data_IF_898422938673
#
_entry.id   IF_898422938673
#
_cell.length_a   1.000
_cell.length_b   1.000
_cell.length_c   1.000
_cell.angle_alpha   90.00
_cell.angle_beta   90.00
_cell.angle_gamma   90.00
#
_symmetry.space_group_name_H-M   'P 1'
#
loop_
_entity.id
_entity.type
_entity.pdbx_description
1 polymer ?
#
# COMPACT_ATOMS: atom_id res chain seq x y z
N UNK A 1 1.37 3.97 16.64
CA UNK A 1 1.67 4.57 17.87
C UNK A 1 1.30 3.18 18.66
N UNK A 2 -0.46 2.94 18.86
CA UNK A 2 -1.22 1.75 19.21
C UNK A 2 -0.59 0.54 18.79
N UNK A 3 -0.78 0.31 17.73
CA UNK A 3 -0.03 -0.98 16.79
C UNK A 3 1.46 -1.04 16.30
N UNK A 4 2.18 0.36 16.34
CA UNK A 4 3.48 0.38 16.03
C UNK A 4 4.34 1.57 17.07
N UNK A 5 4.37 1.33 18.35
CA UNK A 5 5.14 2.32 19.55
C UNK A 5 6.54 2.37 19.50
N UNK A 6 7.30 1.60 18.58
CA UNK A 6 8.86 1.53 18.16
C UNK A 6 9.33 1.32 19.54
N UNK A 7 8.84 0.96 20.69
CA UNK A 7 9.37 0.89 22.17
C UNK A 7 9.98 -0.72 22.00
N UNK A 8 11.20 -0.95 22.78
CA UNK A 8 11.86 -2.42 22.80
C UNK A 8 11.66 -2.93 23.75
N UNK A 9 11.66 -2.06 24.91
CA UNK A 9 10.98 -2.52 26.14
C UNK A 9 9.98 -2.94 26.43
N UNK A 10 8.84 -3.19 25.07
CA UNK A 10 7.33 -3.54 25.34
C UNK A 10 7.46 -5.32 25.33
N UNK A 11 8.74 -5.60 25.17
CA UNK A 11 8.57 -7.23 24.63
C UNK A 11 9.88 -8.20 25.21
N UNK A 12 9.81 -9.53 25.08
CA UNK A 12 11.22 -10.17 25.95
C UNK A 12 11.54 -10.22 24.13
N UNK A 13 13.05 -10.72 24.36
CA UNK A 13 14.04 -10.76 23.05
C UNK A 13 13.65 -11.43 22.17
N UNK A 14 12.12 -12.15 22.04
CA UNK A 14 11.38 -12.93 21.50
C UNK A 14 10.13 -12.32 20.61
N UNK A 15 9.58 -11.01 21.13
CA UNK A 15 8.10 -10.38 21.33
C UNK A 15 8.25 -9.43 19.92
N UNK A 16 7.46 -9.69 19.01
CA UNK A 16 6.71 -8.51 18.07
C UNK A 16 7.40 -7.08 18.60
N UNK A 17 7.55 -5.80 18.17
CA UNK A 17 6.84 -4.41 18.34
C UNK A 17 6.08 -4.37 17.66
N UNK A 18 5.82 -4.80 16.29
CA UNK A 18 4.74 -4.09 15.73
C UNK A 18 3.10 -4.99 15.60
N UNK A 19 2.70 -4.53 16.80
CA UNK A 19 1.34 -5.19 17.59
C UNK A 19 0.42 -5.28 16.54
N UNK A 20 0.37 -4.04 15.83
CA UNK A 20 -0.64 -4.21 14.82
C UNK A 20 -0.50 -4.91 13.72
N UNK A 21 0.29 -5.61 13.74
CA UNK A 21 0.20 -6.55 12.77
C UNK A 21 0.21 -8.24 13.64
N UNK A 22 0.63 -7.95 14.64
CA UNK A 22 -0.10 -9.80 15.57
C UNK A 22 -1.78 -9.35 15.37
N UNK A 23 -1.82 -8.42 15.88
CA UNK A 23 -3.57 -7.97 15.62
C UNK A 23 -4.56 -8.62 14.67
N UNK A 24 -3.48 -7.97 13.19
CA UNK A 24 -4.04 -8.77 11.78
C UNK A 24 -3.51 -10.65 11.67
N UNK A 25 -2.50 -10.96 12.52
CA UNK A 25 -2.27 -12.02 12.54
C UNK A 25 -3.78 -12.92 13.38
N UNK A 26 -3.64 -12.64 14.93
CA UNK A 26 -4.86 -13.06 15.38
C UNK A 26 -6.66 -12.61 14.52
N UNK A 27 -6.51 -11.62 14.14
CA UNK A 27 -8.14 -11.94 13.18
C UNK A 27 -7.97 -13.02 12.11
N UNK A 28 -6.62 -13.19 11.69
CA UNK A 28 -6.48 -14.02 10.65
C UNK A 28 -6.68 -15.86 11.18
N UNK A 29 -5.99 -15.74 12.33
CA UNK A 29 -6.01 -17.08 12.76
C UNK A 29 -7.24 -17.29 13.55
N UNK A 30 -8.49 -16.42 14.08
CA UNK A 30 -9.83 -16.66 14.34
C UNK A 30 -10.29 -16.67 13.45
N UNK A 31 -10.58 -15.96 11.77
CA UNK A 31 -11.30 -16.45 10.70
C UNK A 31 -10.80 -18.21 10.53
N UNK A 32 -9.70 -18.37 10.32
CA UNK A 32 -9.24 -19.83 10.03
C UNK A 32 -9.92 -20.93 10.86
N UNK A 33 -10.09 -20.86 12.48
CA UNK A 33 -10.99 -21.15 13.14
C UNK A 33 -11.93 -21.34 13.26
N UNK A 34 -12.94 -20.37 12.75
CA UNK A 34 -14.46 -19.75 12.75
C UNK A 34 -15.00 -19.55 11.35
N UNK A 35 -14.47 -19.57 10.28
CA UNK A 35 -15.32 -19.37 8.98
C UNK A 35 -16.08 -20.50 8.48
N UNK A 36 -15.86 -22.06 8.94
CA UNK A 36 -16.51 -22.98 9.04
C UNK A 36 -18.01 -22.81 9.21
N UNK A 37 -17.79 -22.13 10.57
CA UNK A 37 -19.26 -22.08 11.37
C UNK A 37 -20.03 -20.99 10.34
N UNK A 38 -19.46 -20.21 9.14
CA UNK A 38 -20.36 -19.00 8.63
C UNK A 38 -20.39 -19.87 6.89
N UNK A 39 -19.99 -20.95 6.69
CA UNK A 39 -20.18 -21.60 5.33
C UNK A 39 -19.03 -21.60 4.37
N UNK A 40 -17.79 -20.59 5.01
CA UNK A 40 -16.68 -20.55 4.58
C UNK A 40 -15.89 -21.85 4.73
N UNK A 41 -14.70 -21.66 3.89
CA UNK A 41 -13.63 -22.86 3.83
C UNK A 41 -12.27 -22.24 4.43
N UNK A 42 -12.01 -22.84 5.38
CA UNK A 42 -10.78 -22.34 6.39
C UNK A 42 -9.30 -22.93 6.10
N UNK A 43 -9.85 -23.59 4.44
CA UNK A 43 -8.55 -23.93 4.00
C UNK A 43 -7.97 -23.10 2.74
N UNK A 44 -9.20 -22.35 2.30
CA UNK A 44 -9.26 -21.19 0.96
C UNK A 44 -9.70 -19.56 1.57
N UNK A 45 -8.55 -19.06 2.45
CA UNK A 45 -8.74 -17.66 2.81
C UNK A 45 -7.81 -17.16 1.85
N UNK A 46 -8.05 -16.13 1.20
CA UNK A 46 -7.52 -15.06 0.45
C UNK A 46 -7.50 -13.68 1.22
N UNK A 47 -6.00 -13.89 1.11
CA UNK A 47 -6.00 -11.67 2.40
C UNK A 47 -5.63 -10.89 0.93
N UNK A 48 -6.67 -9.50 1.12
CA UNK A 48 -6.51 -8.29 0.36
C UNK A 48 -6.58 -7.65 1.11
N UNK A 49 -5.74 -5.99 0.60
CA UNK A 49 -5.60 -4.99 1.38
C UNK A 49 -4.84 -4.04 0.16
N UNK A 50 -5.05 -2.49 0.85
CA UNK A 50 -4.41 -1.85 0.11
C UNK A 50 -3.65 -0.51 0.89
N UNK A 51 -2.67 0.22 0.23
CA UNK A 51 -1.56 0.44 0.85
C UNK A 51 -0.95 0.19 2.06
N UNK A 52 -0.93 0.72 3.24
CA UNK A 52 -0.32 -0.13 4.20
C UNK A 52 -0.88 -1.35 4.86
N UNK A 53 -2.20 -1.67 4.45
CA UNK A 53 -2.94 -2.89 4.29
C UNK A 53 -2.04 -3.91 3.36
N UNK A 54 -1.67 -3.05 2.04
CA UNK A 54 -1.12 -4.11 1.32
C UNK A 54 0.01 -4.65 1.73
N UNK A 55 0.85 -3.92 2.36
CA UNK A 55 2.55 -3.97 2.74
C UNK A 55 2.15 -5.07 4.41
N UNK A 56 0.88 -4.73 5.19
CA UNK A 56 1.08 -5.91 5.83
C UNK A 56 0.65 -7.26 5.66
N UNK A 57 0.14 -7.05 3.99
CA UNK A 57 -0.53 -8.46 3.59
C UNK A 57 0.79 -9.24 3.35
N UNK A 58 2.12 -8.09 2.35
CA UNK A 58 2.69 -8.97 1.63
C UNK A 58 4.17 -9.02 2.89
N UNK A 59 3.70 -8.66 4.33
CA UNK A 59 4.80 -8.86 5.47
C UNK A 59 4.63 -9.83 5.97
N UNK A 60 3.28 -10.24 6.19
CA UNK A 60 2.82 -11.52 7.07
C UNK A 60 3.50 -12.62 5.76
N UNK A 61 3.16 -12.57 4.35
CA UNK A 61 4.37 -13.31 3.53
C UNK A 61 5.40 -14.03 3.68
N UNK A 62 6.11 -12.62 4.43
CA UNK A 62 7.93 -12.70 3.82
C UNK A 62 8.52 -12.58 5.70
N UNK A 63 8.09 -12.47 6.26
CA UNK A 63 8.80 -11.88 8.11
C UNK A 63 10.33 -12.68 8.13
N UNK A 64 11.07 -11.70 8.76
CA UNK A 64 13.97 -11.72 10.22
C UNK A 64 15.73 -12.07 9.46
N UNK A 65 16.48 -11.07 9.68
CA UNK A 65 16.45 -9.84 10.97
C UNK A 65 17.01 -8.16 10.01
N UNK A 66 17.29 -7.47 10.56
CA UNK A 66 17.59 -6.57 11.93
C UNK A 66 16.98 -5.11 11.70
N UNK A 67 16.28 -4.24 12.79
CA UNK A 67 16.68 -2.92 13.14
C UNK A 67 15.33 -2.60 14.57
N UNK A 68 15.75 -1.62 15.02
CA UNK A 68 15.03 -0.83 16.24
C UNK A 68 15.02 0.43 16.39
N UNK A 69 13.91 1.55 16.38
CA UNK A 69 14.16 2.93 17.05
C UNK A 69 12.43 3.77 17.33
N UNK A 70 12.56 4.47 18.33
CA UNK A 70 11.52 4.89 19.05
C UNK A 70 11.37 6.60 18.73
N UNK A 71 10.47 7.46 18.56
CA UNK A 71 10.73 9.44 18.38
C UNK A 71 9.24 9.73 19.19
N UNK A 72 7.98 9.08 20.03
CA UNK A 72 7.27 9.89 20.69
C UNK A 72 7.39 10.41 21.84
N UNK A 73 8.26 9.70 22.81
CA UNK A 73 8.23 9.37 24.17
C UNK A 73 8.53 10.71 25.16
N UNK A 74 9.79 11.95 24.53
CA UNK A 74 10.17 12.82 24.51
C UNK A 74 8.33 14.23 24.45
N UNK A 75 7.83 13.78 23.56
CA UNK A 75 6.89 14.99 22.78
C UNK A 75 5.83 14.78 24.48
N UNK A 76 5.55 13.68 24.90
CA UNK A 76 4.61 13.75 26.38
C UNK A 76 5.41 13.90 27.75
N UNK A 77 6.78 14.13 27.60
CA UNK A 77 7.16 14.82 28.68
C UNK A 77 7.52 12.60 29.42
N UNK A 78 7.75 11.88 29.22
CA UNK A 78 8.48 10.14 29.33
C UNK A 78 9.64 10.34 29.16
N UNK A 79 10.54 11.35 28.44
CA UNK A 79 11.49 11.50 28.24
C UNK A 79 12.30 10.13 27.10
N UNK A 80 13.37 9.95 26.95
CA UNK A 80 14.07 9.42 25.76
C UNK A 80 14.69 7.99 25.91
N UNK A 81 15.21 7.51 26.81
CA UNK A 81 15.38 6.58 27.41
C UNK A 81 14.26 4.96 27.33
N UNK A 82 14.64 4.23 26.16
CA UNK A 82 13.87 3.11 26.32
C UNK A 82 13.88 2.08 27.54
N UNK A 83 13.00 2.28 28.54
CA UNK A 83 12.87 1.69 29.58
C UNK A 83 11.13 1.90 30.05
N UNK A 84 11.43 0.57 30.85
CA UNK A 84 9.52 0.23 31.72
C UNK A 84 9.30 1.28 31.97
N UNK A 85 10.31 2.26 32.72
CA UNK A 85 9.52 3.62 33.42
C UNK A 85 8.66 4.70 32.51
N UNK A 86 9.76 5.06 31.16
CA UNK A 86 9.16 5.44 29.94
C UNK A 86 7.91 4.64 29.55
N UNK A 87 7.59 3.40 29.65
CA UNK A 87 6.57 2.71 28.86
C UNK A 87 5.18 3.19 30.09
N UNK A 88 5.43 3.17 31.04
CA UNK A 88 4.41 3.55 32.46
C UNK A 88 3.73 4.56 31.98
N UNK A 89 5.28 5.32 31.82
CA UNK A 89 4.95 6.85 31.89
C UNK A 89 3.58 7.05 30.73
N UNK A 90 4.10 6.63 29.25
CA UNK A 90 3.47 6.45 27.97
C UNK A 90 2.09 6.17 28.43
N UNK A 91 1.97 4.75 29.18
CA UNK A 91 0.45 4.12 29.08
C UNK A 91 -0.20 5.17 30.05
N UNK A 92 0.35 5.83 31.08
CA UNK A 92 -0.50 6.70 32.11
C UNK A 92 -1.04 8.12 30.99
N UNK A 93 -0.56 8.36 29.59
CA UNK A 93 -1.32 9.40 28.61
C UNK A 93 -2.31 8.91 28.19
N UNK A 94 -3.47 9.88 27.95
CA UNK A 94 -4.22 9.68 27.57
C UNK A 94 -4.61 9.43 25.73
N UNK A 95 -4.86 8.63 24.90
CA UNK A 95 -5.07 8.45 23.54
C UNK A 95 -5.26 9.79 23.02
N UNK A 96 -6.01 11.18 22.94
CA UNK A 96 -5.61 11.86 22.84
C UNK A 96 -4.54 12.99 22.78
N UNK A 97 -4.15 13.11 24.11
CA UNK A 97 -2.79 13.36 24.18
C UNK A 97 -1.70 12.70 23.54
N UNK A 98 -1.46 11.28 23.24
CA UNK A 98 -0.61 11.23 22.53
C UNK A 98 -0.64 11.32 20.87
N UNK A 99 -2.15 11.57 20.55
CA UNK A 99 -2.27 11.66 19.22
C UNK A 99 -2.01 12.79 18.75
N UNK A 100 -2.25 13.97 19.68
CA UNK A 100 -1.53 15.62 19.68
C UNK A 100 -0.52 15.68 19.84
N UNK A 101 0.71 15.21 20.78
CA UNK A 101 2.04 14.94 20.57
C UNK A 101 2.40 14.76 19.45
N UNK A 102 1.80 13.07 18.49
CA UNK A 102 2.39 12.92 17.49
C UNK A 102 2.28 13.64 16.06
N UNK A 103 1.33 14.46 16.58
CA UNK A 103 0.49 15.90 15.50
C UNK A 103 1.83 17.05 15.49
N UNK A 104 2.05 17.44 16.61
CA UNK A 104 2.91 18.43 17.44
C UNK A 104 4.62 18.22 16.82
N UNK A 105 4.91 16.71 16.95
CA UNK A 105 5.73 17.02 16.63
C UNK A 105 6.32 16.46 15.15
N UNK A 106 4.87 16.52 14.52
CA UNK A 106 4.85 16.29 12.69
C UNK A 106 4.93 14.87 11.98
N UNK A 107 4.46 13.75 13.08
CA UNK A 107 4.81 12.29 13.08
C UNK A 107 3.45 11.84 12.03
N UNK A 108 3.76 12.20 11.10
CA UNK A 108 2.38 11.26 9.91
C UNK A 108 2.52 9.98 9.51
N UNK A 109 3.72 9.03 9.74
CA UNK A 109 3.92 8.10 9.93
C UNK A 109 4.70 7.09 10.76
N UNK A 110 4.07 6.58 11.62
CA UNK A 110 4.94 5.44 12.44
C UNK A 110 5.22 4.64 11.52
N UNK A 111 6.17 4.41 11.29
CA UNK A 111 7.21 3.31 10.35
C UNK A 111 7.12 2.25 11.73
N UNK A 112 6.45 1.13 10.58
CA UNK A 112 7.10 0.04 11.07
C UNK A 112 8.37 -0.70 11.86
N UNK A 113 8.46 -1.06 12.15
CA UNK A 113 9.70 -1.89 13.33
C UNK A 113 10.13 -3.15 12.55
N UNK A 114 11.69 -2.94 12.47
CA UNK A 114 12.62 -4.20 11.81
C UNK A 114 13.01 -5.13 12.65
N UNK A 115 12.01 -5.61 13.46
CA UNK A 115 11.80 -6.21 15.07
C UNK A 115 12.34 -7.84 14.61
N UNK A 116 12.42 -8.52 13.72
CA UNK A 116 13.34 -9.49 13.32
C UNK A 116 11.82 -10.72 14.18
N UNK A 117 10.92 -10.36 13.81
CA UNK A 117 9.60 -11.11 14.37
C UNK A 117 8.92 -11.23 13.44
N UNK A 118 8.27 -10.02 13.09
CA UNK A 118 7.26 -9.62 11.72
C UNK A 118 8.18 -9.20 10.68
N UNK A 119 9.40 -8.04 10.78
CA UNK A 119 9.71 -7.62 9.98
C UNK A 119 11.45 -7.61 9.75
N UNK A 120 11.96 -7.72 8.70
CA UNK A 120 13.03 -7.95 8.10
C UNK A 120 14.19 -7.20 7.19
N UNK A 121 15.35 -6.73 7.69
CA UNK A 121 16.28 -6.53 7.03
C UNK A 121 16.66 -7.08 5.73
N UNK A 122 16.82 -8.29 5.35
CA UNK A 122 17.13 -9.81 4.58
C UNK A 122 16.53 -9.30 3.39
N UNK A 123 15.03 -8.43 3.61
CA UNK A 123 14.01 -8.51 2.66
C UNK A 123 14.40 -8.90 0.97
N UNK A 124 15.30 -8.05 0.69
CA UNK A 124 15.68 -8.29 -0.62
C UNK A 124 16.51 -9.69 -1.24
N UNK A 125 17.09 -10.05 -0.09
CA UNK A 125 17.63 -11.90 -0.15
C UNK A 125 16.79 -12.46 0.16
N UNK A 126 15.50 -12.28 0.77
CA UNK A 126 14.45 -13.47 1.06
C UNK A 126 13.57 -13.51 -0.18
N UNK A 127 13.60 -12.16 -0.92
CA UNK A 127 12.64 -12.21 -2.49
C UNK A 127 13.29 -12.60 -3.65
N UNK A 128 15.18 -12.76 -3.35
CA UNK A 128 15.54 -13.21 -4.30
C UNK A 128 15.32 -14.28 -3.93
N UNK A 129 15.74 -15.00 -2.95
CA UNK A 129 16.23 -16.67 -3.10
C UNK A 129 14.50 -17.43 -2.86
N UNK A 130 13.57 -16.76 -2.58
CA UNK A 130 12.60 -17.70 -2.86
C UNK A 130 11.92 -17.46 -1.22
N UNK A 131 12.73 -17.05 -0.08
CA UNK A 131 12.09 -17.77 1.26
C UNK A 131 10.82 -16.65 1.93
N UNK A 132 9.88 -16.87 1.31
CA UNK A 132 9.21 -16.56 1.37
C UNK A 132 7.38 -17.17 0.99
N UNK A 133 6.34 -16.82 1.47
CA UNK A 133 5.15 -17.96 1.23
C UNK A 133 4.68 -17.79 -0.03
N UNK A 134 5.09 -18.83 -1.09
CA UNK A 134 4.76 -19.10 -2.37
C UNK A 134 3.57 -19.42 -2.64
N UNK A 135 2.86 -17.91 -2.31
CA UNK A 135 0.84 -18.64 -2.93
C UNK A 135 1.03 -17.41 -4.14
N UNK A 136 -0.07 -17.72 -4.88
CA UNK A 136 -0.56 -16.68 -6.13
C UNK A 136 -1.07 -15.38 -5.81
N UNK A 137 -0.39 -14.79 -6.50
CA UNK A 137 -0.62 -13.11 -5.96
C UNK A 137 -1.18 -12.06 -6.65
N UNK A 138 -1.86 -11.08 -6.30
CA UNK A 138 -2.45 -10.23 -7.29
C UNK A 138 -1.24 -9.18 -6.46
N UNK A 139 -0.91 -8.10 -7.47
CA UNK A 139 -0.13 -6.92 -7.13
C UNK A 139 -0.45 -5.91 -7.80
N UNK A 140 -0.90 -4.64 -7.55
CA UNK A 140 -1.11 -3.51 -8.04
C UNK A 140 -0.90 -2.34 -7.65
N UNK A 141 -0.85 -0.87 -8.50
CA UNK A 141 -1.16 0.05 -8.11
C UNK A 141 -2.21 1.13 -9.03
N UNK A 142 -2.46 2.54 -8.17
CA UNK A 142 -2.57 3.56 -9.28
C UNK A 142 -2.08 3.66 -10.16
N UNK A 143 -2.28 4.70 -11.20
CA UNK A 143 -1.29 5.50 -11.63
C UNK A 143 -0.86 6.60 -11.42
N UNK A 144 -1.84 7.53 -10.52
CA UNK A 144 -1.02 8.66 -9.57
C UNK A 144 -1.19 8.68 -8.00
N UNK A 145 -0.52 7.59 -7.60
CA UNK A 145 -0.81 7.11 -6.33
C UNK A 145 -0.51 8.70 -4.80
N UNK A 146 0.58 9.36 -5.16
CA UNK A 146 1.00 10.32 -4.68
C UNK A 146 0.17 11.57 -4.92
N UNK A 147 -0.68 11.58 -5.95
CA UNK A 147 -1.40 12.94 -5.89
C UNK A 147 -2.01 13.57 -5.19
N UNK A 148 -2.88 12.92 -3.51
CA UNK A 148 -3.15 13.36 -2.42
C UNK A 148 -2.00 13.80 -1.93
N UNK A 149 -0.82 13.56 -1.60
CA UNK A 149 -0.05 13.14 -0.57
C UNK A 149 0.39 15.04 -1.26
N UNK A 150 0.77 14.88 -2.61
CA UNK A 150 1.32 16.19 -2.99
C UNK A 150 0.26 17.39 -2.78
N UNK A 151 -0.40 17.35 -3.35
CA UNK A 151 -1.95 18.28 -3.29
C UNK A 151 -1.85 18.40 -1.88
N UNK A 152 -2.08 17.43 -1.15
CA UNK A 152 -1.93 18.47 0.95
C UNK A 152 -0.99 18.35 1.56
N UNK A 153 0.09 18.22 0.88
CA UNK A 153 1.16 18.59 1.31
C UNK A 153 1.82 20.23 0.79
N UNK A 154 1.79 20.51 -0.61
CA UNK A 154 1.61 22.28 -1.23
C UNK A 154 0.34 22.36 -0.17
N UNK A 155 -0.80 22.09 -0.22
CA UNK A 155 -1.72 23.06 0.79
C UNK A 155 -1.27 23.41 1.98
N UNK A 156 -0.84 22.18 3.05
CA UNK A 156 -0.42 22.52 4.22
C UNK A 156 0.76 23.58 4.02
N UNK A 157 1.65 23.74 3.53
CA UNK A 157 3.40 24.52 3.61
C UNK A 157 2.85 25.51 2.67
N UNK A 158 1.81 26.01 1.67
CA UNK A 158 1.84 27.24 0.83
C UNK A 158 0.12 27.61 0.77
N UNK A 159 -0.92 26.80 1.77
CA UNK A 159 -2.09 27.63 1.21
C UNK A 159 -2.85 27.29 0.13
N UNK A 160 -2.10 26.88 -1.10
CA UNK A 160 -2.71 26.52 -2.40
C UNK A 160 -1.89 25.06 -2.99
N UNK A 161 -2.61 24.60 -4.38
CA UNK A 161 -1.70 23.44 -4.79
C UNK A 161 -2.21 24.00 -6.60
N UNK A 162 -0.60 24.57 -6.44
CA UNK A 162 -0.51 24.69 -8.13
C UNK A 162 -0.34 23.42 -8.88
N UNK A 163 -0.91 22.74 -9.74
CA UNK A 163 -0.96 21.71 -10.53
C UNK A 163 0.77 21.56 -10.91
N UNK A 164 1.29 22.83 -11.66
CA UNK A 164 2.70 22.17 -12.19
C UNK A 164 3.35 21.82 -11.00
N UNK A 165 3.02 22.30 -9.47
CA UNK A 165 4.46 21.89 -8.72
C UNK A 165 3.83 20.32 -7.80
N UNK A 166 2.13 20.13 -7.96
CA UNK A 166 1.56 18.74 -7.19
C UNK A 166 1.99 17.72 -8.32
N UNK A 167 1.45 17.67 -9.58
CA UNK A 167 1.83 16.16 -10.20
C UNK A 167 3.44 16.30 -10.83
N UNK A 168 4.45 16.85 -10.58
CA UNK A 168 5.88 16.81 -10.91
C UNK A 168 6.13 16.27 -9.91
N UNK A 169 5.66 16.42 -8.15
CA UNK A 169 6.21 16.24 -6.88
C UNK A 169 5.30 14.49 -7.24
N UNK A 170 4.02 14.53 -7.34
CA UNK A 170 3.40 13.23 -7.46
C UNK A 170 3.61 12.14 -8.33
N UNK A 171 3.97 12.56 -9.79
CA UNK A 171 4.66 11.47 -10.26
C UNK A 171 5.74 10.59 -10.09
N UNK A 172 6.98 11.32 -9.32
CA UNK A 172 8.37 10.90 -8.66
C UNK A 172 8.27 10.37 -8.29
N UNK A 173 6.65 10.48 -6.63
CA UNK A 173 6.77 10.05 -5.61
C UNK A 173 5.72 8.57 -6.17
N UNK A 174 5.01 9.00 -6.90
CA UNK A 174 3.85 7.47 -7.73
C UNK A 174 4.87 6.57 -8.15
N UNK A 175 5.77 7.19 -9.09
CA UNK A 175 7.05 5.87 -9.51
C UNK A 175 7.66 5.24 -8.49
N UNK A 176 7.94 5.85 -7.53
CA UNK A 176 9.22 5.27 -6.95
C UNK A 176 8.37 4.82 -5.40
N UNK A 177 7.70 5.22 -5.10
CA UNK A 177 6.85 4.88 -3.90
C UNK A 177 5.79 3.34 -4.03
N UNK A 178 4.73 3.78 -5.18
CA UNK A 178 3.96 2.82 -5.76
C UNK A 178 4.76 1.76 -6.61
N UNK A 179 4.90 2.31 -8.27
CA UNK A 179 5.25 1.37 -9.05
C UNK A 179 6.81 1.06 -8.86
N UNK A 180 7.20 1.22 -8.46
CA UNK A 180 8.77 0.30 -8.24
C UNK A 180 8.74 -0.40 -6.99
N UNK A 181 8.10 -0.67 -6.22
CA UNK A 181 7.81 -1.58 -5.13
C UNK A 181 6.69 -2.19 -5.44
N UNK A 182 5.71 -2.17 -6.27
CA UNK A 182 4.99 -3.34 -7.17
C UNK A 182 5.85 -3.83 -8.05
N UNK A 183 6.69 -3.51 -8.62
CA UNK A 183 7.81 -3.90 -9.81
C UNK A 183 8.46 -5.23 -9.03
N UNK A 184 9.06 -4.44 -8.01
CA UNK A 184 10.15 -5.57 -7.01
C UNK A 184 9.20 -6.91 -6.65
N UNK A 185 8.11 -6.49 -5.92
CA UNK A 185 7.45 -7.46 -5.64
C UNK A 185 6.93 -8.43 -6.78
N UNK A 186 6.83 -8.19 -7.80
CA UNK A 186 6.36 -8.57 -9.05
C UNK A 186 7.44 -9.59 -9.43
N UNK A 187 8.49 -8.75 -9.72
CA UNK A 187 9.36 -9.60 -10.03
C UNK A 187 10.08 -10.41 -9.37
N UNK A 188 10.14 -10.74 -8.23
CA UNK A 188 10.88 -11.14 -7.04
C UNK A 188 10.20 -12.78 -7.21
N UNK A 189 8.62 -12.47 -7.31
CA UNK A 189 7.60 -13.76 -7.38
C UNK A 189 7.40 -13.98 -8.45
N UNK A 190 8.01 -13.84 -9.63
CA UNK A 190 8.22 -14.68 -10.64
C UNK A 190 9.21 -15.12 -11.28
N UNK A 191 10.24 -14.49 -10.84
CA UNK A 191 11.77 -15.10 -10.56
C UNK A 191 12.03 -16.90 -9.72
N UNK A 192 11.20 -16.74 -8.58
CA UNK A 192 10.77 -17.51 -7.90
C UNK A 192 9.51 -18.35 -8.14
N UNK A 193 8.81 -18.36 -9.45
CA UNK A 193 8.10 -19.57 -9.83
C UNK A 193 6.63 -19.82 -9.48
N UNK A 194 5.89 -18.24 -8.92
CA UNK A 194 4.97 -18.15 -7.93
C UNK A 194 4.26 -17.28 -9.23
N UNK A 195 2.85 -18.13 -9.45
CA UNK A 195 1.66 -17.52 -10.09
C UNK A 195 1.36 -16.09 -9.64
N UNK A 196 1.82 -14.71 -10.79
CA UNK A 196 1.69 -13.16 -10.45
C UNK A 196 0.90 -12.46 -11.58
N UNK A 197 0.11 -11.84 -10.92
CA UNK A 197 -0.68 -11.00 -12.01
C UNK A 197 -0.54 -9.42 -11.37
N UNK A 198 -0.55 -8.37 -12.32
CA UNK A 198 -0.17 -7.13 -12.13
C UNK A 198 -1.09 -6.77 -13.26
N UNK A 199 -1.27 -4.84 -12.25
CA UNK A 199 -2.14 -4.07 -12.50
C UNK A 199 -1.60 -2.98 -12.31
N UNK A 200 -2.38 -1.97 -13.01
CA UNK A 200 -2.16 -0.65 -12.97
C UNK A 200 -3.73 -0.20 -13.07
N UNK A 201 -4.46 0.78 -11.89
CA UNK A 201 -5.47 1.60 -12.03
C UNK A 201 -5.73 2.78 -13.00
N UNK A 202 -6.03 3.45 -14.04
CA UNK A 202 -5.73 4.63 -14.46
C UNK A 202 -7.41 5.21 -14.80
N UNK A 203 -8.55 4.49 -14.07
CA UNK A 203 -9.80 5.29 -14.32
C UNK A 203 -9.90 6.48 -13.39
N UNK A 204 -10.48 7.45 -14.33
CA UNK A 204 -11.33 8.96 -13.47
C UNK A 204 -12.17 8.91 -13.51
N UNK A 205 -13.27 8.52 -12.20
CA UNK A 205 -14.23 8.92 -12.76
C UNK A 205 -14.86 9.86 -11.33
N UNK A 206 -15.78 10.66 -12.23
CA UNK A 206 -16.02 12.28 -11.25
C UNK A 206 -17.01 11.31 -9.96
N UNK A 207 -17.73 10.71 -9.83
CA UNK A 207 -18.09 10.23 -8.46
C UNK A 207 -17.28 9.82 -7.60
N UNK A 208 -16.01 9.53 -8.17
CA UNK A 208 -15.32 9.11 -6.71
C UNK A 208 -14.11 10.40 -6.33
N UNK A 209 -13.91 11.06 -7.57
CA UNK A 209 -12.98 12.25 -7.78
C UNK A 209 -13.66 13.32 -7.49
N UNK A 210 -13.59 13.93 -6.46
CA UNK A 210 -14.62 15.49 -6.95
C UNK A 210 -13.60 16.70 -6.60
N UNK A 211 -12.11 16.50 -6.69
CA UNK A 211 -11.27 17.24 -7.16
C UNK A 211 -10.71 17.17 -8.22
N UNK A 212 -10.64 18.25 -9.17
CA UNK A 212 -9.72 18.33 -10.73
C UNK A 212 -8.17 18.37 -10.32
N UNK A 213 -7.38 18.38 -9.40
CA UNK A 213 -6.05 18.49 -9.35
C UNK A 213 -5.74 17.18 -8.96
N UNK A 214 -6.52 15.98 -8.56
CA UNK A 214 -6.02 14.32 -8.46
C UNK A 214 -6.34 13.85 -9.64
N UNK A 215 -5.98 12.64 -9.89
CA UNK A 215 -5.79 11.92 -11.34
C UNK A 215 -6.45 10.77 -11.25
N UNK A 216 -5.72 9.78 -11.28
CA UNK A 216 -5.92 8.12 -10.82
C UNK A 216 -5.20 7.47 -9.62
N UNK A 217 -5.93 8.64 -8.82
CA UNK A 217 -5.45 8.94 -6.96
C UNK A 217 -5.38 7.72 -6.34
N UNK A 218 -4.67 7.43 -5.85
CA UNK A 218 -4.27 6.51 -4.06
C UNK A 218 -5.61 6.16 -3.18
N UNK A 219 -6.31 4.83 -3.62
CA UNK A 219 -7.23 3.98 -3.09
C UNK A 219 -8.97 4.83 -3.79
N UNK A 220 -8.47 5.62 -5.26
CA UNK A 220 -9.38 5.42 -6.06
C UNK A 220 -10.17 4.24 -6.84
N UNK A 221 -9.31 3.16 -6.76
CA UNK A 221 -10.28 1.58 -7.37
C UNK A 221 -10.86 1.09 -6.12
N UNK A 222 -10.82 1.21 -4.88
CA UNK A 222 -11.18 0.76 -3.41
C UNK A 222 -12.62 0.80 -3.70
N UNK A 223 -13.42 1.96 -4.11
CA UNK A 223 -14.84 1.95 -4.08
C UNK A 223 -15.63 1.03 -5.19
N UNK A 224 -14.59 0.81 -6.46
CA UNK A 224 -15.38 -0.03 -7.68
C UNK A 224 -14.47 -1.82 -7.12
N UNK A 225 -13.57 -2.04 -6.54
CA UNK A 225 -13.25 -3.22 -5.59
C UNK A 225 -14.51 -3.74 -5.01
N UNK A 226 -15.06 -2.98 -4.46
CA UNK A 226 -15.92 -3.47 -3.47
C UNK A 226 -17.21 -2.98 -3.51
N UNK A 227 -17.43 -2.18 -4.54
CA UNK A 227 -18.58 -1.91 -5.29
C UNK A 227 -19.26 -0.73 -4.62
N UNK A 228 -18.64 -0.23 -3.65
CA UNK A 228 -18.97 1.15 -2.53
C UNK A 228 -19.35 2.42 -3.13
N UNK A 229 -18.82 2.63 -4.58
CA UNK A 229 -18.79 3.61 -5.12
C UNK A 229 -20.00 4.90 -4.87
N UNK A 230 -20.92 4.35 -5.28
CA UNK A 230 -22.64 4.83 -4.85
C UNK A 230 -23.11 5.21 -3.77
N UNK A 231 -22.41 4.94 -2.58
CA UNK A 231 -22.35 4.90 -0.68
C UNK A 231 -21.50 6.28 -0.90
N UNK A 232 -20.18 6.90 -1.25
CA UNK A 232 -18.95 7.55 -0.85
C UNK A 232 -19.82 8.67 -1.82
N UNK A 233 -20.69 9.79 -0.90
CA UNK A 233 -21.33 10.96 -1.35
C UNK A 233 -21.00 11.35 -2.79
N UNK A 234 -21.65 10.45 -3.99
CA UNK A 234 -21.26 10.41 -5.22
C UNK A 234 -22.53 11.86 -5.61
N UNK A 235 -21.40 13.22 -6.07
CA UNK A 235 -22.05 14.24 -7.05
C UNK A 235 -20.84 14.29 -8.39
N UNK A 236 -21.29 14.37 -9.55
CA UNK A 236 -22.19 13.53 -9.87
C UNK A 236 -22.68 12.19 -9.89
N UNK A 237 -23.78 11.72 -9.77
CA UNK A 237 -24.20 10.43 -9.97
C UNK A 237 -23.48 9.39 -10.63
N UNK A 238 -22.88 7.96 -10.51
CA UNK A 238 -22.17 7.17 -11.39
C UNK A 238 -22.64 7.09 -12.29
N UNK A 239 -21.66 6.80 -13.52
CA UNK A 239 -21.83 6.65 -14.98
C UNK A 239 -22.41 5.21 -15.38
N UNK A 240 -22.96 4.90 -16.33
CA UNK A 240 -23.19 3.31 -17.17
C UNK A 240 -22.06 2.68 -17.02
N UNK A 241 -20.67 3.26 -17.38
CA UNK A 241 -19.41 2.76 -17.67
C UNK A 241 -18.60 2.46 -16.00
N UNK A 242 -19.15 3.55 -15.32
CA UNK A 242 -18.48 3.40 -14.13
C UNK A 242 -18.50 2.14 -12.82
N UNK A 243 -20.29 1.60 -13.16
CA UNK A 243 -20.77 0.70 -13.00
C UNK A 243 -20.52 -0.61 -13.51
N UNK A 244 -19.84 -0.43 -15.22
CA UNK A 244 -19.42 -1.52 -15.84
C UNK A 244 -18.13 -2.22 -15.55
N UNK A 245 -17.49 -1.37 -15.41
CA UNK A 245 -16.01 -1.44 -15.03
C UNK A 245 -16.03 -1.80 -13.15
N UNK A 246 -16.90 -1.44 -12.27
CA UNK A 246 -16.97 -2.16 -11.11
C UNK A 246 -17.25 -3.41 -10.84
N UNK A 247 -18.43 -3.83 -11.63
CA UNK A 247 -18.49 -5.29 -11.97
C UNK A 247 -17.65 -5.75 -12.58
N UNK A 248 -17.10 -5.71 -13.62
CA UNK A 248 -15.66 -6.01 -14.21
C UNK A 248 -14.29 -6.46 -13.12
N UNK A 249 -14.42 -5.29 -12.34
CA UNK A 249 -13.43 -5.96 -11.18
C UNK A 249 -13.43 -5.99 -10.25
N UNK A 250 -14.94 -6.37 -9.83
CA UNK A 250 -15.08 -7.28 -9.20
C UNK A 250 -15.40 -8.48 -9.23
N UNK A 251 -15.72 -8.62 -10.59
CA UNK A 251 -15.62 -10.44 -11.50
C UNK A 251 -13.90 -10.99 -11.00
N UNK A 252 -13.04 -9.68 -11.33
CA UNK A 252 -11.66 -9.98 -11.50
C UNK A 252 -10.89 -10.31 -9.86
N UNK A 253 -11.47 -9.92 -8.75
CA UNK A 253 -10.91 -9.96 -7.64
C UNK A 253 -11.80 -11.64 -7.06
N UNK A 254 -13.45 -11.77 -7.38
CA UNK A 254 -14.17 -12.54 -6.70
C UNK A 254 -13.28 -14.01 -7.69
N UNK A 255 -13.08 -13.83 -8.96
CA UNK A 255 -12.36 -15.00 -9.72
C UNK A 255 -11.15 -15.49 -9.22
N UNK A 256 -10.23 -14.94 -8.89
CA UNK A 256 -8.86 -14.57 -7.97
C UNK A 256 -9.45 -15.88 -6.63
N UNK A 257 -9.97 -15.18 -5.58
CA UNK A 257 -10.48 -15.78 -4.83
C UNK A 257 -10.89 -16.92 -4.89
N UNK A 258 -11.67 -17.23 -6.24
CA UNK A 258 -12.21 -18.72 -5.75
C UNK A 258 -11.29 -19.67 -6.53
N UNK A 259 -10.68 -19.33 -7.33
CA UNK A 259 -9.19 -20.11 -8.28
C UNK A 259 -8.22 -19.09 -8.21
N UNK A 260 -7.10 -18.66 -7.25
CA UNK A 260 -6.10 -18.04 -6.90
C UNK A 260 -5.11 -18.17 -8.19
N UNK A 261 -5.25 -19.57 -8.95
CA UNK A 261 -3.92 -20.00 -9.77
C UNK A 261 -4.28 -19.97 -10.97
N UNK A 262 -5.67 -19.38 -12.00
CA UNK A 262 -6.27 -19.47 -13.25
C UNK A 262 -7.23 -19.00 -13.21
N UNK A 263 -7.89 -18.19 -12.35
CA UNK A 263 -9.53 -17.26 -12.43
C UNK A 263 -9.20 -16.27 -12.85
N UNK A 264 -8.25 -15.58 -12.87
CA UNK A 264 -7.73 -13.92 -13.54
C UNK A 264 -7.55 -14.18 -14.60
N UNK A 265 -7.26 -15.75 -15.33
CA UNK A 265 -7.07 -15.64 -17.02
C UNK A 265 -8.25 -16.06 -17.47
N UNK A 266 -9.14 -16.44 -16.84
CA UNK A 266 -10.68 -16.41 -17.28
C UNK A 266 -11.42 -15.03 -17.37
N UNK A 267 -10.95 -14.10 -17.20
CA UNK A 267 -11.29 -12.56 -17.30
C UNK A 267 -10.40 -12.03 -17.99
N UNK A 268 -9.29 -12.78 -19.10
CA UNK A 268 -8.23 -12.17 -19.84
C UNK A 268 -7.00 -11.68 -19.14
N UNK A 269 -7.10 -11.67 -17.84
CA UNK A 269 -5.47 -11.08 -17.32
C UNK A 269 -4.38 -12.10 -17.29
N UNK A 270 -3.66 -12.46 -18.34
CA UNK A 270 -1.99 -13.06 -18.32
C UNK A 270 -1.32 -12.86 -16.61
N UNK A 271 -0.55 -14.26 -16.61
CA UNK A 271 0.41 -13.88 -15.61
C UNK A 271 1.15 -13.35 -16.16
N UNK A 272 1.74 -12.57 -14.96
CA UNK A 272 2.77 -11.31 -15.44
C UNK A 272 4.23 -11.94 -15.93
N UNK A 273 4.41 -11.19 -16.65
CA UNK A 273 6.17 -11.86 -17.35
C UNK A 273 6.76 -10.15 -17.91
N UNK A 274 7.88 -9.87 -17.21
CA UNK A 274 8.37 -9.11 -17.60
C UNK A 274 8.85 -8.25 -18.92
N UNK A 275 8.92 -9.66 -19.68
CA UNK A 275 9.26 -9.30 -21.49
C UNK A 275 8.15 -9.59 -22.35
N UNK A 276 6.74 -9.33 -21.65
CA UNK A 276 5.66 -9.50 -22.35
C UNK A 276 4.81 -8.85 -21.77
N UNK A 277 3.47 -8.31 -22.82
CA UNK A 277 2.46 -7.40 -22.25
C UNK A 277 1.98 -8.02 -21.19
N UNK A 278 1.84 -7.67 -20.13
CA UNK A 278 1.25 -8.58 -19.12
C UNK A 278 1.04 -7.37 -17.94
N UNK A 279 1.61 -6.31 -17.52
CA UNK A 279 0.46 -5.29 -16.90
C UNK A 279 -0.87 -5.38 -17.61
N UNK A 280 -1.64 -5.41 -16.67
CA UNK A 280 -2.71 -5.37 -17.11
C UNK A 280 -3.57 -3.37 -16.41
N UNK A 281 -3.63 -3.26 -17.52
CA UNK A 281 -4.50 -1.44 -17.09
C UNK A 281 -5.76 -1.30 -17.48
N UNK A 282 -6.31 -1.07 -16.15
CA UNK A 282 -7.88 -0.76 -15.90
C UNK A 282 -8.05 0.04 -16.21
N UNK A 283 -9.09 0.11 -17.18
CA UNK A 283 -10.00 1.36 -17.42
C UNK A 283 -9.28 2.57 -17.80
N UNK A 284 -8.30 2.36 -18.76
CA UNK A 284 -8.04 3.61 -19.37
C UNK A 284 -8.16 3.87 -20.29
N UNK A 285 -7.87 4.55 -21.50
CA UNK A 285 -8.45 5.53 -22.61
C UNK A 285 -8.73 4.77 -23.86
N UNK A 286 -7.78 3.50 -24.18
CA UNK A 286 -8.05 2.33 -24.86
C UNK A 286 -9.15 1.42 -24.54
N UNK A 287 -9.78 0.91 -23.39
CA UNK A 287 -10.72 -0.31 -22.42
C UNK A 287 -11.22 0.78 -21.10
N UNK A 288 -11.82 1.33 -21.33
CA UNK A 288 -12.56 2.23 -20.24
C UNK A 288 -13.48 1.76 -19.20
N UNK A 289 -14.38 0.64 -19.56
CA UNK A 289 -15.04 -0.10 -19.07
C UNK A 289 -14.61 -1.83 -18.57
N UNK A 290 -12.78 -2.20 -18.45
CA UNK A 290 -12.06 -2.83 -18.68
C UNK A 290 -10.50 -3.12 -18.74
N UNK A 291 -10.33 -3.22 -19.59
CA UNK A 291 -8.66 -3.51 -19.56
C UNK A 291 -7.94 -3.48 -20.72
N UNK A 292 -7.02 -3.14 -20.70
CA UNK A 292 -5.91 -2.98 -22.00
C UNK A 292 -4.17 -3.83 -21.38
N UNK A 293 -3.23 -4.14 -22.16
CA UNK A 293 -2.52 -5.29 -22.35
C UNK A 293 -1.14 -4.49 -22.02
N UNK A 294 0.07 -3.72 -21.24
CA UNK A 294 1.30 -3.18 -21.81
C UNK A 294 2.56 -3.88 -21.18
N UNK A 295 3.36 -3.59 -21.91
CA UNK A 295 4.87 -4.27 -21.15
C UNK A 295 5.09 -3.73 -19.70
N UNK A 296 5.41 -4.57 -18.88
CA UNK A 296 5.50 -4.14 -17.04
C UNK A 296 7.22 -3.26 -17.23
N UNK A 297 8.14 -3.52 -18.39
CA UNK A 297 9.41 -3.22 -18.70
C UNK A 297 9.00 -1.79 -18.86
N UNK A 298 8.60 -1.35 -19.37
CA UNK A 298 8.67 0.12 -19.91
C UNK A 298 7.71 0.98 -18.89
N UNK A 299 6.97 0.63 -17.90
CA UNK A 299 6.52 1.34 -16.99
C UNK A 299 7.83 1.15 -15.70
N UNK A 300 8.18 -0.02 -15.43
CA UNK A 300 9.27 0.14 -14.84
C UNK A 300 10.47 0.60 -14.79
N UNK A 301 10.90 1.45 -16.25
CA UNK A 301 12.54 1.34 -16.60
C UNK A 301 13.14 2.44 -16.07
N UNK A 302 12.42 3.36 -15.36
CA UNK A 302 13.25 4.07 -14.83
C UNK A 302 13.46 4.06 -12.74
N UNK A 303 12.71 2.16 -12.34
CA UNK A 303 12.82 1.97 -11.23
C UNK A 303 13.87 1.54 -10.74
N UNK A 304 15.39 1.46 -11.68
CA UNK A 304 16.68 1.14 -11.52
C UNK A 304 17.50 2.77 -11.13
N UNK A 305 16.66 4.09 -11.45
CA UNK A 305 17.12 5.29 -11.26
C UNK A 305 16.50 5.62 -10.07
N UNK A 306 15.18 5.00 -9.41
CA UNK A 306 14.73 5.79 -8.08
C UNK A 306 15.43 6.44 -7.14
N UNK A 307 16.88 6.75 -6.57
CA UNK A 307 17.71 7.15 -6.04
C UNK A 307 17.69 8.70 -6.72
N UNK A 308 18.03 8.51 -8.37
CA UNK A 308 17.80 9.77 -9.10
C UNK A 308 17.09 10.70 -9.08
N UNK A 309 15.67 9.95 -9.38
CA UNK A 309 14.66 10.74 -9.38
C UNK A 309 13.94 10.82 -7.70
N UNK A 310 14.20 10.41 -6.79
CA UNK A 310 14.31 11.32 -5.41
C UNK A 310 15.44 12.95 -5.29
N UNK A 311 16.29 12.68 -5.83
CA UNK A 311 17.41 13.71 -5.71
C UNK A 311 16.61 14.66 -6.98
N UNK A 312 16.58 14.42 -7.76
CA UNK A 312 15.49 15.53 -9.02
C UNK A 312 14.39 16.19 -8.18
N UNK A 313 14.15 15.37 -7.21
CA UNK A 313 12.21 16.37 -6.66
C UNK A 313 13.00 16.72 -5.58
N UNK A 314 14.28 16.13 -4.79
CA UNK A 314 15.20 17.41 -3.52
C UNK A 314 15.63 18.72 -4.45
N UNK A 315 15.88 19.20 -5.42
CA UNK A 315 16.32 20.00 -6.11
C UNK A 315 15.03 20.70 -7.04
N UNK A 316 13.94 19.87 -7.14
CA UNK A 316 12.52 20.95 -7.49
C UNK A 316 12.26 21.53 -6.07
N UNK A 317 12.16 20.87 -5.19
CA UNK A 317 11.85 21.62 -4.38
C UNK A 317 12.47 22.47 -3.74
N UNK A 318 13.81 22.45 -3.79
CA UNK A 318 14.78 23.83 -3.39
C UNK A 318 14.35 25.23 -3.92
N UNK A 319 14.39 24.54 -5.43
CA UNK A 319 13.48 25.62 -6.11
C UNK A 319 12.33 26.09 -5.90
N UNK A 320 11.39 25.32 -5.74
CA UNK A 320 10.44 25.70 -5.32
C UNK A 320 10.42 26.72 -3.74
N UNK A 321 11.50 26.47 -2.95
CA UNK A 321 11.58 27.16 -1.66
C UNK A 321 12.00 28.47 -1.89
N UNK A 322 12.82 29.40 -3.06
CA UNK A 322 12.98 30.68 -3.32
C UNK A 322 12.33 31.74 -4.16
N UNK A 323 10.65 31.13 -4.28
CA UNK A 323 9.49 31.72 -4.92
C UNK A 323 8.34 31.51 -3.89
#
# INVERSE_FOLDING_TARGET
>A
MFGQPNAPQLVSATGSQNFGLLDIKAAIDWVKNNIAGFGGDPNRISIFGQSAGATAADIYAQAYPTDTTVKVAQAVGCGNSATPAQFTCMQGKSAATLIQAARDANIIFFKLVTDNIIIHSDWADRMATGNFLKVPTVVGTVQHEADPLAVGGSLATRGNAPTFITTATADILSQVGGTCGASSVSKGRYLNGVTTWRYQYQAVWPGINTRQDLRAFHGADIPLIFGTFASIQTNPAPTADEVAFSLYVKKAWAEFAKNPSAGLTGVGWPTYNPSADTLVQLGNVENLTGHSLASPSLLDATCAHATTLLAILGQYNTILSSI
#
